data_IF_479172548502
#
_entry.id   IF_479172548502
#
_cell.length_a   1.000
_cell.length_b   1.000
_cell.length_c   1.000
_cell.angle_alpha   90.00
_cell.angle_beta   90.00
_cell.angle_gamma   90.00
#
_symmetry.space_group_name_H-M   'P 1'
#
loop_
_entity.id
_entity.type
_entity.pdbx_description
1 polymer ?
#
# COMPACT_ATOMS: atom_id res chain seq x y z
N UNK A 1 -2.79 3.49 22.56
CA UNK A 1 -1.87 3.28 21.72
C UNK A 1 -2.21 3.27 20.66
N UNK A 2 -1.78 4.12 19.65
CA UNK A 2 -2.27 3.66 18.10
C UNK A 2 -1.66 2.37 17.34
N UNK A 3 -1.89 1.11 16.99
CA UNK A 3 -1.08 0.25 16.09
C UNK A 3 -0.94 1.13 14.64
N UNK A 4 0.58 1.20 14.67
CA UNK A 4 0.95 1.25 13.22
C UNK A 4 1.35 -0.17 12.74
N UNK A 5 1.16 -0.28 11.22
CA UNK A 5 1.55 -1.63 10.90
C UNK A 5 2.54 -1.00 9.63
N UNK A 6 3.61 -1.30 8.82
CA UNK A 6 4.40 -1.27 7.84
C UNK A 6 4.49 -2.34 7.49
N UNK A 7 4.43 -2.48 6.02
CA UNK A 7 4.53 -3.41 5.24
C UNK A 7 5.09 -3.06 3.74
N UNK A 8 5.82 -4.00 3.18
CA UNK A 8 7.24 -4.09 2.27
C UNK A 8 5.98 -4.56 0.89
N UNK A 9 5.76 -3.53 0.46
CA UNK A 9 5.38 -4.11 -1.25
C UNK A 9 5.76 -3.92 -2.27
N UNK A 10 6.97 -5.16 -2.71
CA UNK A 10 7.55 -5.31 -3.67
C UNK A 10 6.79 -5.99 -4.80
N UNK A 11 7.16 -5.14 -6.20
CA UNK A 11 6.55 -5.20 -7.08
C UNK A 11 7.06 -4.64 -8.33
N UNK A 12 6.83 -5.02 -9.77
CA UNK A 12 6.98 -3.92 -10.48
C UNK A 12 6.03 -2.85 -10.90
N UNK A 13 7.04 -1.56 -11.08
CA UNK A 13 6.73 -0.63 -11.45
C UNK A 13 6.46 0.15 -13.21
N UNK A 14 5.06 -0.29 -13.96
CA UNK A 14 5.40 -0.61 -15.21
C UNK A 14 5.99 1.18 -15.55
N UNK A 15 5.84 2.00 -14.70
CA UNK A 15 5.99 3.53 -15.11
C UNK A 15 7.55 3.60 -14.95
N UNK A 16 8.56 3.29 -14.49
CA UNK A 16 9.95 2.93 -14.76
C UNK A 16 10.71 1.92 -15.22
N UNK A 17 9.57 0.80 -15.60
CA UNK A 17 10.02 -0.38 -16.56
C UNK A 17 10.73 -1.32 -15.39
N UNK A 18 10.98 -0.76 -13.86
CA UNK A 18 12.02 -1.88 -13.05
C UNK A 18 11.10 -2.57 -11.98
N UNK A 19 11.54 -3.40 -10.94
CA UNK A 19 11.10 -3.05 -10.01
C UNK A 19 11.19 -2.83 -8.90
N UNK A 20 10.74 -1.97 -8.08
CA UNK A 20 10.83 -1.42 -6.80
C UNK A 20 9.62 -2.13 -5.47
N UNK A 21 10.64 -1.20 -5.08
CA UNK A 21 9.53 -1.57 -3.44
C UNK A 21 9.47 -0.73 -2.82
N UNK A 22 7.78 -0.52 -2.38
CA UNK A 22 6.92 0.08 -2.23
C UNK A 22 6.59 -0.14 -0.75
N UNK A 23 6.62 0.97 0.36
CA UNK A 23 6.22 0.65 1.79
C UNK A 23 4.83 1.75 2.01
N UNK A 24 4.17 0.57 2.23
CA UNK A 24 2.95 1.09 2.65
C UNK A 24 2.66 1.44 4.60
N UNK A 25 2.45 2.03 5.00
CA UNK A 25 2.24 2.22 6.41
C UNK A 25 0.92 2.71 6.52
N UNK A 26 0.14 1.57 7.27
CA UNK A 26 -1.13 1.33 7.88
C UNK A 26 -1.49 1.84 9.13
N UNK A 27 -2.34 2.90 8.98
CA UNK A 27 -2.55 3.05 11.00
C UNK A 27 -3.62 2.39 11.21
N UNK A 28 -4.09 1.80 12.80
CA UNK A 28 -5.57 1.49 13.03
C UNK A 28 -6.11 2.74 14.10
N UNK A 29 -7.16 2.96 13.18
CA UNK A 29 -8.33 3.81 14.18
C UNK A 29 -9.25 2.91 14.56
N UNK A 30 -9.39 3.07 15.94
CA UNK A 30 -10.35 2.57 17.09
C UNK A 30 -10.53 0.96 16.42
N UNK A 31 -10.93 0.45 15.51
CA UNK A 31 -11.08 -1.00 14.84
C UNK A 31 -11.29 -0.59 13.61
N UNK A 32 -10.90 -0.11 12.65
CA UNK A 32 -10.36 -0.42 11.25
C UNK A 32 -8.96 0.21 11.10
N UNK A 33 -8.48 -0.29 10.00
CA UNK A 33 -7.03 0.10 9.27
C UNK A 33 -7.17 0.84 8.35
N UNK A 34 -6.31 1.91 8.08
CA UNK A 34 -6.33 2.58 6.98
C UNK A 34 -4.72 2.62 6.52
N UNK A 35 -4.77 3.11 4.82
CA UNK A 35 -3.76 3.60 4.90
C UNK A 35 -3.11 5.34 5.15
N UNK A 36 -2.00 5.27 5.69
CA UNK A 36 -1.30 6.61 5.63
C UNK A 36 -0.57 7.23 5.04
N UNK A 37 0.45 6.15 4.36
CA UNK A 37 1.00 6.61 3.63
C UNK A 37 1.39 5.83 2.85
N UNK A 38 2.28 6.43 1.62
CA UNK A 38 3.14 4.89 0.52
C UNK A 38 3.80 5.75 0.39
N UNK A 39 4.93 4.48 0.41
CA UNK A 39 6.41 5.01 -0.42
C UNK A 39 6.90 4.90 -1.86
N UNK A 40 5.33 5.69 -2.76
CA UNK A 40 5.59 5.29 -4.06
C UNK A 40 4.58 6.76 -4.69
N UNK A 41 5.26 6.95 -5.69
CA UNK A 41 4.53 8.19 -6.27
C UNK A 41 3.02 7.85 -7.21
N UNK A 42 2.16 6.90 -6.20
CA UNK A 42 1.01 6.35 -6.39
C UNK A 42 0.58 7.29 -7.24
N UNK A 43 0.19 8.78 -6.31
CA UNK A 43 -1.25 9.78 -6.79
C UNK A 43 -0.59 10.42 -8.08
N UNK A 44 0.48 10.29 -8.32
CA UNK A 44 1.45 10.86 -9.43
C UNK A 44 1.57 9.62 -10.63
N UNK A 45 1.15 8.62 -10.57
CA UNK A 45 1.56 7.42 -11.29
C UNK A 45 0.35 7.02 -12.40
N UNK A 46 0.71 6.96 -13.51
CA UNK A 46 -0.76 7.54 -14.53
C UNK A 46 -1.15 5.94 -14.80
N UNK A 47 -0.37 5.06 -14.12
CA UNK A 47 -1.00 3.24 -14.18
C UNK A 47 -1.44 3.08 -12.36
N UNK A 48 -1.86 4.27 -11.57
CA UNK A 48 -2.32 3.98 -10.55
C UNK A 48 -3.29 3.24 -10.83
N UNK A 49 -4.30 3.22 -11.01
CA UNK A 49 -5.24 1.99 -10.63
C UNK A 49 -5.27 0.70 -11.75
N UNK A 50 -4.09 0.69 -12.43
CA UNK A 50 -3.33 -0.94 -12.78
C UNK A 50 -2.18 -1.17 -12.44
N UNK A 51 -1.42 -0.80 -11.16
CA UNK A 51 -0.64 -0.92 -9.99
C UNK A 51 -0.32 -2.02 -9.25
N UNK A 52 0.62 -3.38 -9.75
CA UNK A 52 0.09 -4.59 -8.89
C UNK A 52 0.67 -4.01 -6.99
N UNK A 53 1.28 -3.07 -6.99
CA UNK A 53 1.54 -2.83 -5.81
C UNK A 53 0.24 -2.46 -4.85
N UNK A 54 -0.58 -1.32 -5.68
CA UNK A 54 -1.61 -0.82 -4.69
C UNK A 54 -2.73 -2.17 -4.48
N UNK A 55 -2.83 -2.98 -5.77
CA UNK A 55 -3.59 -3.95 -5.40
C UNK A 55 -3.27 -4.96 -4.30
N UNK A 56 -1.54 -5.16 -4.26
CA UNK A 56 -1.42 -5.96 -2.69
C UNK A 56 -1.81 -5.05 -0.99
N UNK A 57 -1.15 -3.99 -1.41
CA UNK A 57 -1.80 -2.69 -0.60
C UNK A 57 -3.34 -2.89 0.15
N UNK A 58 -4.25 -2.88 -1.09
CA UNK A 58 -5.80 -2.69 -0.52
C UNK A 58 -5.84 -3.87 -0.27
N UNK A 59 -5.44 -5.83 -1.11
CA UNK A 59 -5.70 -6.83 -0.66
C UNK A 59 -5.37 -6.91 0.88
N UNK A 60 -4.18 -6.30 1.42
CA UNK A 60 -3.69 -6.26 2.87
C UNK A 60 -4.82 -5.68 3.79
N UNK A 61 -5.01 -4.27 3.05
CA UNK A 61 -5.71 -3.59 4.11
C UNK A 61 -6.83 -4.16 4.42
N UNK A 62 -7.48 -4.79 3.38
CA UNK A 62 -9.11 -5.33 3.48
C UNK A 62 -8.58 -6.94 4.25
N UNK A 63 -7.84 -7.73 4.30
CA UNK A 63 -7.08 -8.55 5.27
C UNK A 63 -6.63 -8.25 6.37
N UNK A 64 -6.61 -6.98 6.94
CA UNK A 64 -6.27 -6.72 8.05
C UNK A 64 -7.14 -6.24 8.86
N UNK A 65 -8.62 -5.86 7.98
CA UNK A 65 -10.02 -5.07 8.43
C UNK A 65 -11.33 -6.08 8.77
N UNK A 66 -11.29 -7.56 7.95
CA UNK A 66 -12.14 -8.36 7.76
C UNK A 66 -11.47 -9.01 9.22
N UNK A 67 -10.74 -8.88 10.35
CA UNK A 67 -10.77 -9.64 11.78
C UNK A 67 -11.69 -8.94 12.65
#
# INVERSE_FOLDING_TARGET
MSEIREEFFNGYCKNYDMARTAIGEFCRDKECFFLDRIDCDYGNCPHGENCEMMKQVFAFLDSLNEK
#
